data_IF_135194804524
#
_entry.id   IF_135194804524
#
_cell.length_a   1.000
_cell.length_b   1.000
_cell.length_c   1.000
_cell.angle_alpha   90.00
_cell.angle_beta   90.00
_cell.angle_gamma   90.00
#
_symmetry.space_group_name_H-M   'P 1'
#
loop_
_entity.id
_entity.type
_entity.pdbx_description
1 polymer ?
#
# COMPACT_ATOMS: atom_id res chain seq x y z
N UNK A 1 -35.01 -7.29 -12.04
CA UNK A 1 -34.03 -8.53 -11.36
C UNK A 1 -32.89 -8.44 -12.01
N UNK A 2 -31.58 -7.83 -10.98
CA UNK A 2 -30.67 -7.91 -11.13
C UNK A 2 -29.47 -7.24 -9.91
N UNK A 3 -29.62 -8.25 -9.13
CA UNK A 3 -29.07 -7.89 -7.52
C UNK A 3 -27.11 -8.50 -8.48
N UNK A 4 -26.90 -7.09 -8.21
CA UNK A 4 -25.41 -6.89 -8.62
C UNK A 4 -24.24 -8.00 -7.17
N UNK A 5 -23.68 -8.88 -6.98
CA UNK A 5 -23.24 -9.87 -5.98
C UNK A 5 -22.15 -8.75 -6.12
N UNK A 6 -21.94 -7.81 -5.11
CA UNK A 6 -20.95 -6.72 -4.77
C UNK A 6 -20.06 -6.95 -4.12
N UNK A 7 -19.00 -8.30 -4.53
CA UNK A 7 -17.73 -8.96 -3.86
C UNK A 7 -16.81 -8.06 -4.29
N UNK A 8 -16.65 -6.90 -4.53
CA UNK A 8 -15.35 -6.14 -4.55
C UNK A 8 -15.09 -5.59 -3.37
N UNK A 9 -13.50 -5.90 -3.39
CA UNK A 9 -12.63 -5.67 -2.31
C UNK A 9 -11.36 -5.18 -2.78
N UNK A 10 -10.71 -4.26 -1.70
CA UNK A 10 -9.67 -3.57 -1.73
C UNK A 10 -8.79 -3.94 -0.70
N UNK A 11 -8.04 -4.87 -1.29
CA UNK A 11 -6.31 -4.94 0.04
C UNK A 11 -5.74 -3.88 0.26
N UNK A 12 -5.55 -3.63 0.95
CA UNK A 12 -4.49 -2.38 1.13
C UNK A 12 -3.44 -3.13 2.59
N UNK A 13 -2.35 -3.27 1.63
CA UNK A 13 -0.76 -3.79 2.02
C UNK A 13 -0.42 -2.44 2.70
N UNK A 14 -0.11 -2.62 4.08
CA UNK A 14 0.72 -1.84 4.73
C UNK A 14 1.98 -2.52 5.93
N UNK A 15 2.33 -1.60 6.55
CA UNK A 15 3.85 -1.85 7.52
C UNK A 15 4.81 -1.15 7.34
N UNK A 16 5.69 -1.38 7.93
CA UNK A 16 7.27 -0.25 8.11
C UNK A 16 7.59 -0.42 6.40
N UNK A 17 8.36 0.41 6.25
CA UNK A 17 9.14 0.37 5.41
C UNK A 17 10.32 -0.51 5.31
N UNK A 18 11.19 -1.28 4.65
CA UNK A 18 12.05 -2.48 4.80
C UNK A 18 11.16 -3.49 5.16
N UNK A 19 10.11 -3.77 5.74
CA UNK A 19 9.43 -4.72 5.98
C UNK A 19 9.08 -5.77 4.29
N UNK A 20 9.35 -5.27 3.29
CA UNK A 20 9.21 -6.29 2.17
C UNK A 20 7.56 -6.08 1.53
N UNK A 21 6.73 -5.24 2.55
CA UNK A 21 5.23 -5.21 2.36
C UNK A 21 4.89 -5.16 0.65
N UNK A 22 5.84 -4.31 -0.24
CA UNK A 22 5.49 -4.25 -1.64
C UNK A 22 5.74 -5.59 -2.42
N UNK A 23 6.87 -6.22 -2.18
CA UNK A 23 7.39 -7.22 -2.65
C UNK A 23 6.37 -8.46 -2.47
N UNK A 24 5.83 -8.32 -0.83
CA UNK A 24 4.89 -9.53 -0.87
C UNK A 24 3.63 -8.93 -1.62
N UNK A 25 2.95 -7.88 -1.52
CA UNK A 25 1.78 -7.12 -2.30
C UNK A 25 1.71 -7.76 -3.64
N UNK A 26 3.10 -7.42 -4.27
CA UNK A 26 3.14 -7.80 -6.05
C UNK A 26 3.13 -9.19 -6.06
N UNK A 27 3.50 -10.00 -5.49
CA UNK A 27 3.77 -11.50 -5.22
C UNK A 27 2.18 -12.15 -5.03
N UNK A 28 1.86 -11.90 -3.71
CA UNK A 28 0.26 -12.53 -3.81
C UNK A 28 -0.60 -11.57 -4.80
N UNK A 29 -0.63 -10.71 -5.25
CA UNK A 29 -1.41 -9.87 -6.29
C UNK A 29 -1.41 -10.25 -7.60
N UNK A 30 -0.48 -11.02 -7.91
CA UNK A 30 -0.44 -11.93 -8.95
C UNK A 30 -0.93 -13.12 -8.88
N UNK A 31 -0.49 -14.21 -7.96
CA UNK A 31 -1.15 -15.38 -7.19
C UNK A 31 -2.23 -15.31 -7.42
N UNK A 32 -3.10 -14.45 -6.49
CA UNK A 32 -4.98 -14.45 -6.09
C UNK A 32 -5.68 -13.43 -7.54
N UNK A 33 -5.16 -12.87 -8.54
CA UNK A 33 -5.65 -12.20 -9.62
C UNK A 33 -6.06 -10.73 -8.56
N UNK A 34 -5.04 -10.10 -8.28
CA UNK A 34 -5.51 -8.92 -7.27
C UNK A 34 -4.79 -7.73 -8.23
N UNK A 35 -5.36 -6.89 -8.44
CA UNK A 35 -4.88 -5.57 -9.54
C UNK A 35 -4.52 -4.31 -8.87
N UNK A 36 -2.90 -4.54 -9.05
CA UNK A 36 -2.57 -3.14 -8.18
C UNK A 36 -3.22 -1.63 -8.53
N UNK A 37 -3.42 -0.76 -7.76
CA UNK A 37 -4.19 0.29 -7.83
C UNK A 37 -2.77 1.52 -7.40
N UNK A 38 -2.17 2.08 -8.93
CA UNK A 38 -1.17 2.63 -8.84
C UNK A 38 -1.15 4.48 -8.19
N UNK A 39 -0.66 4.54 -7.07
CA UNK A 39 -0.95 6.03 -6.32
C UNK A 39 -0.03 7.35 -6.96
N UNK A 40 -0.07 8.08 -6.94
CA UNK A 40 0.59 9.37 -6.88
C UNK A 40 1.13 9.80 -6.13
N UNK A 41 2.29 10.58 -6.14
CA UNK A 41 3.30 11.53 -5.58
C UNK A 41 4.09 12.58 -6.14
N UNK A 42 4.37 13.66 -5.31
CA UNK A 42 5.03 14.39 -6.19
C UNK A 42 6.83 14.36 -5.78
N UNK A 43 7.45 13.14 -5.28
CA UNK A 43 8.79 13.04 -4.81
C UNK A 43 9.46 12.89 -6.55
N UNK A 44 10.80 12.81 -6.95
CA UNK A 44 11.10 12.09 -7.74
C UNK A 44 10.98 10.96 -7.57
N UNK A 45 11.08 10.09 -8.36
CA UNK A 45 11.18 8.28 -8.35
C UNK A 45 13.07 8.37 -8.28
N UNK A 46 13.04 7.04 -6.96
CA UNK A 46 13.73 6.86 -7.17
C UNK A 46 14.84 5.87 -8.17
N UNK A 47 15.83 5.62 -8.25
CA UNK A 47 16.47 4.94 -9.24
C UNK A 47 16.51 3.42 -9.84
N UNK A 48 15.78 2.43 -8.71
CA UNK A 48 14.77 1.66 -9.22
C UNK A 48 13.32 1.74 -9.51
N UNK A 49 12.64 2.65 -9.54
CA UNK A 49 11.64 2.94 -9.58
C UNK A 49 10.56 3.29 -10.72
N UNK A 50 9.57 3.12 -11.64
CA UNK A 50 9.45 3.12 -12.76
C UNK A 50 8.27 4.09 -12.87
N UNK A 51 7.65 4.88 -13.46
CA UNK A 51 6.45 5.87 -13.48
C UNK A 51 5.54 4.71 -14.12
N UNK A 52 3.80 5.04 -13.58
CA UNK A 52 3.11 4.33 -14.00
C UNK A 52 3.59 2.50 -13.84
N UNK A 53 4.31 2.56 -12.83
CA UNK A 53 4.72 1.14 -12.02
C UNK A 53 4.31 0.99 -10.91
N UNK A 54 5.53 2.16 -9.76
CA UNK A 54 5.78 2.12 -8.37
C UNK A 54 4.66 3.11 -7.99
N UNK A 55 4.65 4.44 -8.85
CA UNK A 55 3.44 5.54 -8.83
C UNK A 55 3.50 6.20 -10.08
N UNK A 56 2.40 7.39 -10.01
CA UNK A 56 2.58 8.68 -11.09
C UNK A 56 3.70 9.17 -10.31
N UNK A 57 4.21 9.45 -11.01
CA UNK A 57 5.42 10.42 -10.35
C UNK A 57 4.96 12.18 -11.50
N UNK A 58 4.16 13.31 -10.64
CA UNK A 58 3.53 14.09 -11.17
C UNK A 58 4.50 15.23 -10.26
N UNK A 59 4.34 16.15 -10.87
CA UNK A 59 4.80 17.63 -10.10
C UNK A 59 3.48 18.09 -9.11
N UNK A 60 4.01 19.02 -7.74
CA UNK A 60 3.43 20.26 -7.15
C UNK A 60 2.00 20.84 -8.04
N UNK A 61 2.67 20.83 -8.81
CA UNK A 61 1.31 21.88 -9.31
C UNK A 61 0.34 20.95 -10.14
N UNK A 62 0.31 20.23 -10.49
CA UNK A 62 -0.23 19.13 -11.43
C UNK A 62 -1.22 18.37 -10.18
N UNK A 63 -0.54 18.49 -9.05
CA UNK A 63 -1.08 17.65 -7.38
C UNK A 63 -1.99 18.27 -7.19
N UNK A 64 -1.93 19.70 -6.62
CA UNK A 64 -3.03 20.37 -6.16
C UNK A 64 -3.74 20.72 -7.26
N UNK A 65 -3.43 20.57 -8.62
CA UNK A 65 -4.86 20.95 -9.32
C UNK A 65 -5.59 19.62 -9.14
N UNK A 66 -5.25 18.75 -9.11
CA UNK A 66 -5.81 17.27 -9.05
C UNK A 66 -6.65 17.11 -7.48
N UNK A 67 -6.05 17.78 -6.29
CA UNK A 67 -6.53 18.31 -5.10
C UNK A 67 -7.75 19.27 -5.12
N UNK A 68 -7.42 20.53 -5.92
CA UNK A 68 -8.84 20.97 -6.04
C UNK A 68 -9.90 20.63 -6.88
N UNK A 69 -9.50 20.12 -7.94
CA UNK A 69 -11.01 19.00 -8.60
C UNK A 69 -11.48 17.64 -7.61
N UNK A 70 -10.84 17.73 -6.59
CA UNK A 70 -11.70 16.62 -5.33
C UNK A 70 -11.33 15.09 -6.38
N UNK A 71 -10.74 15.12 -6.57
CA UNK A 71 -10.05 13.76 -7.97
C UNK A 71 -9.54 12.93 -6.83
N UNK A 72 -9.40 12.73 -5.96
CA UNK A 72 -8.23 12.20 -4.72
C UNK A 72 -9.48 11.43 -3.57
N UNK A 73 -9.41 10.22 -3.67
CA UNK A 73 -9.86 9.45 -2.37
C UNK A 73 -9.03 9.69 -1.10
N UNK A 74 -7.80 9.59 -1.29
CA UNK A 74 -7.10 10.00 -0.55
C UNK A 74 -5.86 10.51 -0.82
N UNK A 75 -5.35 11.65 0.10
CA UNK A 75 -4.71 12.90 -0.37
C UNK A 75 -3.61 13.16 1.30
N UNK A 76 -2.72 12.50 1.54
CA UNK A 76 -1.69 12.94 2.41
C UNK A 76 -0.27 13.64 2.09
N UNK A 77 0.36 14.66 2.71
CA UNK A 77 0.97 15.09 2.93
C UNK A 77 2.71 14.43 3.88
N UNK A 78 3.90 14.20 3.90
CA UNK A 78 4.36 13.09 4.43
C UNK A 78 5.79 14.30 4.16
N UNK A 79 6.37 15.01 5.20
CA UNK A 79 7.45 15.73 4.94
C UNK A 79 7.64 16.92 3.65
N UNK A 80 6.58 17.75 3.22
CA UNK A 80 6.57 18.19 2.07
C UNK A 80 6.28 17.38 0.66
N UNK A 81 6.52 15.93 0.81
CA UNK A 81 5.86 15.01 -0.19
C UNK A 81 4.49 14.71 -0.41
N UNK A 82 4.12 15.01 -1.36
CA UNK A 82 2.36 14.34 -1.28
C UNK A 82 2.34 13.26 -2.01
N UNK A 83 1.23 12.13 -1.50
CA UNK A 83 0.76 10.97 -1.99
C UNK A 83 -0.87 11.62 -2.32
N UNK A 84 -0.84 10.19 -3.44
CA UNK A 84 -2.88 10.58 -3.00
C UNK A 84 -3.05 9.29 -4.16
N UNK A 85 -4.52 8.56 -4.24
CA UNK A 85 -5.01 7.57 -4.85
C UNK A 85 -6.49 8.82 -5.82
N UNK A 86 -6.02 8.60 -6.88
CA UNK A 86 -7.48 9.31 -7.31
C UNK A 86 -8.70 8.53 -7.33
N UNK A 87 -9.85 8.49 -7.26
CA UNK A 87 -11.29 7.85 -7.23
C UNK A 87 -11.72 7.20 -8.42
N UNK A 88 -10.92 7.86 -9.29
CA UNK A 88 -11.14 7.35 -10.69
C UNK A 88 -10.43 6.00 -10.95
N UNK A 89 -8.87 5.89 -10.26
CA UNK A 89 -8.18 4.79 -10.50
C UNK A 89 -8.49 3.38 -9.87
N UNK A 90 -9.60 3.55 -8.69
CA UNK A 90 -10.46 2.73 -8.03
C UNK A 90 -11.54 1.88 -8.96
N UNK A 91 -12.17 3.08 -9.30
CA UNK A 91 -13.24 3.01 -10.13
C UNK A 91 -13.20 2.23 -11.33
N UNK A 92 -12.47 2.76 -12.31
CA UNK A 92 -11.79 1.64 -13.59
C UNK A 92 -11.62 0.62 -13.01
N UNK A 93 -10.70 0.15 -11.95
CA UNK A 93 -10.18 -1.31 -12.16
C UNK A 93 -11.63 -1.78 -11.48
N UNK A 94 -12.19 -1.25 -10.76
CA UNK A 94 -13.42 -1.48 -10.13
C UNK A 94 -15.03 -2.59 -11.56
N UNK A 95 -14.44 -1.38 -12.42
CA UNK A 95 -15.41 -1.77 -13.85
C UNK A 95 -14.64 -3.31 -14.57
N UNK A 96 -13.67 -3.77 -14.27
CA UNK A 96 -12.56 -4.68 -14.77
C UNK A 96 -12.53 -5.86 -14.29
N UNK A 97 -12.42 -5.87 -12.71
CA UNK A 97 -11.56 -6.63 -11.63
C UNK A 97 -12.30 -6.23 -10.52
N UNK A 98 -12.81 -7.30 -9.83
CA UNK A 98 -13.42 -7.40 -8.49
C UNK A 98 -12.66 -7.32 -7.52
N UNK A 99 -11.30 -7.35 -7.38
CA UNK A 99 -10.35 -7.44 -6.40
C UNK A 99 -9.40 -6.63 -6.92
N UNK A 100 -8.71 -5.44 -5.89
CA UNK A 100 -7.93 -4.94 -6.06
C UNK A 100 -6.77 -4.70 -5.08
N UNK A 101 -5.48 -4.24 -5.05
CA UNK A 101 -4.73 -3.69 -3.89
C UNK A 101 -3.57 -2.69 -4.25
N UNK A 102 -4.04 -1.78 -2.89
CA UNK A 102 -3.09 -0.99 -2.79
C UNK A 102 -1.94 -1.45 -1.91
N UNK A 103 -0.88 -0.59 -1.85
CA UNK A 103 0.49 -0.14 -0.96
C UNK A 103 0.30 0.86 -0.29
N UNK A 104 0.18 1.49 0.92
CA UNK A 104 -0.14 2.44 1.67
C UNK A 104 0.65 2.14 3.09
N UNK A 105 0.57 3.64 3.62
CA UNK A 105 1.08 3.74 5.12
C UNK A 105 -0.06 4.01 5.92
N UNK A 106 0.11 4.05 7.27
CA UNK A 106 -0.83 3.80 8.29
C UNK A 106 -2.09 4.91 8.24
N UNK A 107 -1.74 6.05 7.52
CA UNK A 107 -2.67 7.25 7.69
C UNK A 107 -3.33 6.92 6.16
N UNK A 108 -3.14 6.46 4.85
CA UNK A 108 -2.90 5.96 3.80
C UNK A 108 -4.74 5.12 4.02
N UNK A 109 -3.87 4.29 4.60
CA UNK A 109 -5.04 2.67 4.83
C UNK A 109 -6.14 3.56 6.00
N UNK A 110 -6.02 3.81 6.79
CA UNK A 110 -7.31 4.97 7.29
C UNK A 110 -8.20 5.60 6.66
N UNK A 111 -7.81 6.32 5.72
CA UNK A 111 -8.53 7.35 4.72
C UNK A 111 -9.24 5.93 3.58
N UNK A 112 -8.49 5.26 3.23
CA UNK A 112 -9.38 4.86 2.20
C UNK A 112 -10.28 3.71 2.92
N UNK A 113 -10.18 2.83 4.16
CA UNK A 113 -11.16 2.16 5.09
C UNK A 113 -12.19 3.31 5.15
N UNK A 114 -12.04 4.63 5.86
CA UNK A 114 -13.23 5.37 5.75
C UNK A 114 -14.05 5.79 4.55
N UNK A 115 -13.59 5.87 3.16
CA UNK A 115 -13.92 6.00 2.20
C UNK A 115 -14.63 4.61 1.49
N UNK A 116 -14.41 3.45 1.88
CA UNK A 116 -14.80 2.56 1.06
C UNK A 116 -15.61 1.31 2.53
N UNK A 117 -15.18 1.76 3.67
CA UNK A 117 -15.17 0.71 4.68
C UNK A 117 -15.37 -0.22 4.99
N UNK A 118 -16.29 -1.29 4.73
CA UNK A 118 -16.46 -2.73 4.86
C UNK A 118 -16.10 -3.35 3.72
N UNK A 119 -15.55 -2.96 2.31
CA UNK A 119 -14.93 -3.22 1.32
C UNK A 119 -13.15 -3.65 1.27
N UNK A 120 -12.52 -2.69 2.30
CA UNK A 120 -11.00 -2.27 2.46
C UNK A 120 -10.90 -3.70 3.88
N UNK A 121 -9.91 -4.46 3.49
CA UNK A 121 -9.18 -5.22 4.02
C UNK A 121 -7.80 -4.97 4.00
N UNK A 122 -6.91 -4.53 5.32
CA UNK A 122 -6.11 -4.42 5.76
C UNK A 122 -5.26 -5.43 5.98
N UNK A 123 -4.16 -6.06 5.77
CA UNK A 123 -2.73 -6.41 5.79
C UNK A 123 -1.57 -6.16 5.99
N UNK A 124 -1.36 -5.94 7.48
CA UNK A 124 -0.08 -5.37 7.91
C UNK A 124 1.12 -6.58 7.66
N UNK A 125 1.79 -6.17 6.51
CA UNK A 125 3.41 -6.48 6.50
C UNK A 125 4.67 -6.24 7.26
N UNK A 126 4.95 -7.39 8.26
CA UNK A 126 5.91 -6.74 9.18
C UNK A 126 7.27 -7.51 9.24
N UNK A 127 8.59 -6.93 10.03
CA UNK A 127 9.08 -8.10 9.94
C UNK A 127 9.87 -7.33 11.08
N UNK A 128 11.01 -8.15 12.03
CA UNK A 128 11.55 -7.55 13.19
C UNK A 128 12.73 -6.47 12.69
N UNK A 129 13.52 -5.79 13.57
CA UNK A 129 13.69 -4.24 13.60
C UNK A 129 14.99 -4.21 13.11
N UNK A 130 15.67 -5.47 12.90
CA UNK A 130 16.54 -5.62 13.04
C UNK A 130 16.59 -5.92 11.43
N UNK A 131 15.96 -6.96 11.05
CA UNK A 131 15.53 -7.48 9.16
C UNK A 131 15.56 -6.21 8.74
N UNK A 132 14.42 -5.61 9.15
CA UNK A 132 13.75 -3.91 8.24
C UNK A 132 15.44 -3.43 8.59
N UNK A 133 16.19 -3.09 9.18
CA UNK A 133 17.32 -2.27 9.04
C UNK A 133 18.70 -2.70 7.96
N UNK A 134 18.62 -3.79 8.04
CA UNK A 134 19.47 -5.09 6.75
C UNK A 134 18.75 -4.78 5.99
N UNK A 135 17.80 -4.87 5.60
CA UNK A 135 16.61 -4.68 3.94
C UNK A 135 16.54 -3.18 3.55
N UNK A 136 16.64 -2.29 4.37
CA UNK A 136 17.04 -0.97 3.94
C UNK A 136 18.64 -0.27 3.88
N UNK A 137 19.52 -0.98 4.27
CA UNK A 137 20.46 -0.65 3.85
C UNK A 137 21.03 -1.63 2.47
N UNK A 138 20.34 -2.64 2.55
CA UNK A 138 20.87 -3.33 1.05
C UNK A 138 19.71 -3.05 0.09
N UNK A 139 19.27 -1.90 0.28
CA UNK A 139 18.44 -1.27 -0.53
C UNK A 139 18.80 -0.35 -1.50
N UNK A 140 20.29 0.53 -0.13
CA UNK A 140 21.28 1.61 -0.92
C UNK A 140 20.63 2.67 -0.15
N UNK A 141 19.36 2.77 1.09
CA UNK A 141 19.31 3.81 1.81
C UNK A 141 20.47 4.20 2.43
N UNK A 142 19.96 5.73 2.73
CA UNK A 142 21.38 6.24 3.93
C UNK A 142 21.13 5.97 5.30
N UNK A 143 22.23 5.75 6.08
CA UNK A 143 21.98 5.45 7.59
C UNK A 143 20.95 6.57 8.18
N UNK A 144 20.94 7.84 7.67
CA UNK A 144 19.83 8.69 7.95
C UNK A 144 18.66 8.43 8.34
N UNK A 145 18.10 7.74 6.87
CA UNK A 145 17.01 7.70 6.01
C UNK A 145 16.40 6.15 7.17
N UNK A 146 17.87 5.52 7.04
CA UNK A 146 17.49 3.95 7.71
C UNK A 146 16.86 4.37 9.07
N UNK A 147 17.80 5.32 9.87
CA UNK A 147 17.27 5.46 11.66
C UNK A 147 16.02 6.07 11.86
N UNK A 148 15.86 7.11 10.73
CA UNK A 148 14.35 7.74 10.65
C UNK A 148 13.38 6.87 10.44
N UNK A 149 13.52 5.88 9.75
CA UNK A 149 12.55 4.71 9.89
C UNK A 149 12.42 4.04 10.92
N UNK A 150 13.79 3.74 11.46
CA UNK A 150 13.75 2.48 13.14
C UNK A 150 12.67 3.66 13.94
N UNK A 151 13.57 4.86 14.28
CA UNK A 151 12.69 5.57 15.09
C UNK A 151 10.66 5.19 15.12
N UNK A 152 10.12 5.13 13.72
CA UNK A 152 9.19 5.66 13.65
C UNK A 152 8.60 3.64 13.68
N UNK A 153 9.48 2.71 13.87
CA UNK A 153 9.25 1.35 13.67
C UNK A 153 7.77 0.99 14.76
N UNK A 154 8.08 1.36 16.46
CA UNK A 154 7.28 0.85 17.06
C UNK A 154 5.78 1.33 17.12
N UNK A 155 5.56 2.51 16.65
CA UNK A 155 4.63 3.75 16.43
C UNK A 155 3.99 2.94 15.00
N UNK A 156 4.59 2.33 14.10
CA UNK A 156 3.98 1.52 12.79
C UNK A 156 3.34 0.34 13.42
N UNK A 157 4.07 -0.90 14.23
CA UNK A 157 3.68 -1.75 14.48
C UNK A 157 2.39 -1.67 15.65
N UNK A 158 2.48 -0.43 16.07
CA UNK A 158 0.80 -0.01 16.75
C UNK A 158 -0.07 -0.47 16.49
N UNK A 159 0.19 -0.42 14.70
CA UNK A 159 -1.33 -0.14 13.97
C UNK A 159 -1.49 -1.91 13.73
N UNK A 160 -0.77 -2.75 13.89
CA UNK A 160 -1.00 -4.06 14.06
C UNK A 160 -2.58 -4.74 14.55
N UNK A 161 -3.13 -3.91 15.35
CA UNK A 161 -4.78 -3.63 16.18
C UNK A 161 -5.71 -3.43 15.45
N UNK A 162 -5.21 -2.64 14.24
CA UNK A 162 -6.26 -2.17 13.30
C UNK A 162 -6.09 -2.68 12.03
N UNK A 163 -5.25 -3.70 12.09
CA UNK A 163 -5.00 -4.39 10.75
C UNK A 163 -6.73 -5.60 10.98
N UNK A 164 -6.58 -6.02 9.55
CA UNK A 164 -7.96 -7.00 9.78
C UNK A 164 -6.65 -8.71 9.68
N UNK A 165 -5.97 -8.30 9.09
CA UNK A 165 -4.85 -9.30 9.19
C UNK A 165 -3.44 -9.03 9.23
N UNK A 166 -2.47 -9.57 9.78
CA UNK A 166 -0.89 -9.47 10.03
C UNK A 166 -0.32 -10.68 10.17
N UNK A 167 0.95 -10.14 9.21
CA UNK A 167 1.76 -11.56 8.68
C UNK A 167 3.69 -10.88 8.95
N UNK A 168 4.55 -11.97 9.37
CA UNK A 168 5.35 -11.30 10.05
C UNK A 168 6.49 -12.03 8.64
N UNK A 169 7.27 -11.10 7.63
CA UNK A 169 7.63 -11.11 6.74
C UNK A 169 9.36 -11.65 7.09
N UNK A 170 9.43 -12.90 7.48
CA UNK A 170 10.53 -13.61 7.81
C UNK A 170 11.06 -14.55 6.97
N UNK A 171 10.75 -15.03 6.11
CA UNK A 171 11.34 -15.72 4.66
C UNK A 171 9.72 -15.45 3.84
N UNK A 172 10.89 -14.97 2.14
CA UNK A 172 9.55 -14.31 1.30
C UNK A 172 8.40 -15.09 0.69
N UNK A 173 9.20 -16.60 0.49
CA UNK A 173 7.80 -17.25 -0.37
C UNK A 173 7.03 -18.10 0.75
N UNK A 174 7.62 -18.35 1.80
CA UNK A 174 6.37 -18.86 3.06
C UNK A 174 5.25 -17.68 3.10
N UNK A 175 5.89 -16.67 3.74
CA UNK A 175 4.95 -14.91 3.80
C UNK A 175 3.88 -14.86 2.86
N UNK A 176 4.32 -14.94 1.27
CA UNK A 176 3.33 -15.27 0.17
C UNK A 176 2.36 -16.38 0.73
N UNK A 177 2.49 -17.30 0.29
CA UNK A 177 1.78 -18.29 0.64
C UNK A 177 0.75 -18.06 2.17
N UNK A 178 0.98 -17.68 3.32
CA UNK A 178 0.11 -17.26 4.41
C UNK A 178 -1.09 -16.09 3.84
N UNK A 179 -0.16 -15.30 3.38
CA UNK A 179 -0.81 -13.96 2.48
C UNK A 179 -1.95 -14.21 1.47
N UNK A 180 -1.30 -15.55 1.09
CA UNK A 180 -2.63 -15.68 0.01
C UNK A 180 -3.46 -16.22 0.39
N UNK A 181 -3.47 -17.44 1.53
CA UNK A 181 -4.76 -18.08 2.24
C UNK A 181 -5.45 -17.03 3.05
N UNK A 182 -4.49 -15.95 3.34
CA UNK A 182 -5.86 -15.22 4.15
C UNK A 182 -6.66 -14.63 3.20
N UNK A 183 -6.40 -14.20 2.14
CA UNK A 183 -6.96 -13.24 1.08
C UNK A 183 -8.05 -14.34 0.63
N UNK A 184 -8.04 -15.26 0.45
CA UNK A 184 -8.77 -16.56 0.10
C UNK A 184 -9.95 -16.60 0.78
N UNK A 185 -9.81 -16.12 2.47
CA UNK A 185 -10.76 -15.86 3.13
C UNK A 185 -12.03 -14.41 2.71
N UNK A 186 -11.46 -13.83 2.48
CA UNK A 186 -11.94 -12.48 1.63
C UNK A 186 -12.95 -12.51 0.67
N UNK A 187 -12.04 -13.61 -0.62
CA UNK A 187 -12.64 -13.58 -1.68
C UNK A 187 -13.84 -14.64 -2.08
#
# INVERSE_FOLDING_TARGET
>A
MGGTNDNKRIFVFTGPDGSGRKTVAQKVGALCGLHRVISYTTRPPRSYEKDGVDYHFITLEQFTEAEQNGEFVESLEIEGVHYGIKSREIDVMFQQQQFVYLILNRQGSELVKQAFGDKVVRIMIYADRNKVMSRLLERGDTTEVVYKNLDRYEEELSYLKECDAHVENYELDETVDEVAEIIKTYI
#
